data_IF_728424823672
#
_entry.id   IF_728424823672
#
_cell.length_a   1.000
_cell.length_b   1.000
_cell.length_c   1.000
_cell.angle_alpha   90.00
_cell.angle_beta   90.00
_cell.angle_gamma   90.00
#
_symmetry.space_group_name_H-M   'P 1'
#
loop_
_entity.id
_entity.type
_entity.pdbx_description
1 polymer ?
#
# COMPACT_ATOMS: atom_id res chain seq x y z
N UNK A 1 -16.52 30.52 -8.70
CA UNK A 1 -16.09 29.35 -8.11
C UNK A 1 -16.35 29.81 -6.68
N UNK A 2 -18.00 29.88 -5.88
CA UNK A 2 -17.76 30.02 -5.06
C UNK A 2 -17.48 28.49 -4.32
N UNK A 3 -16.27 27.71 -3.43
CA UNK A 3 -15.86 26.91 -2.53
C UNK A 3 -15.62 27.42 -0.90
N UNK A 4 -16.33 27.02 0.00
CA UNK A 4 -15.96 27.74 1.58
C UNK A 4 -16.83 28.40 1.95
N UNK A 5 -17.87 28.05 2.31
CA UNK A 5 -18.38 27.98 3.71
C UNK A 5 -18.52 26.40 4.03
N UNK A 6 -17.79 25.81 3.92
CA UNK A 6 -17.73 24.13 4.61
C UNK A 6 -17.27 24.42 6.02
N UNK A 7 -18.70 24.15 7.53
CA UNK A 7 -18.28 24.03 8.54
C UNK A 7 -17.05 22.99 9.10
N UNK A 8 -15.39 23.39 9.32
CA UNK A 8 -14.95 22.66 9.66
C UNK A 8 -15.08 21.61 9.99
N UNK A 9 -15.63 21.43 11.07
CA UNK A 9 -16.57 20.84 11.91
C UNK A 9 -17.47 19.52 11.15
N UNK A 10 -17.83 20.11 10.34
CA UNK A 10 -18.58 19.10 9.54
C UNK A 10 -17.80 17.80 8.32
N UNK A 11 -17.76 16.39 9.11
CA UNK A 11 -16.61 15.99 8.00
C UNK A 11 -17.43 15.30 6.95
N UNK A 12 -18.63 15.58 6.55
CA UNK A 12 -19.28 15.07 5.36
C UNK A 12 -19.02 16.17 4.51
N UNK A 13 -19.10 17.23 4.74
CA UNK A 13 -18.43 18.25 4.11
C UNK A 13 -17.01 17.90 3.69
N UNK A 14 -16.21 17.94 4.91
CA UNK A 14 -14.65 17.40 4.18
C UNK A 14 -14.27 15.81 3.69
N UNK A 15 -15.56 15.22 3.67
CA UNK A 15 -15.12 14.07 2.90
C UNK A 15 -15.25 14.34 1.62
N UNK A 16 -16.51 15.29 0.97
CA UNK A 16 -16.90 15.38 0.17
C UNK A 16 -15.90 16.44 -1.04
N UNK A 17 -15.61 16.84 -0.21
CA UNK A 17 -14.36 17.88 -0.63
C UNK A 17 -12.68 17.28 -0.82
N UNK A 18 -12.87 15.56 0.10
CA UNK A 18 -11.97 15.03 -0.42
C UNK A 18 -11.80 13.97 -1.59
N UNK A 19 -13.05 13.93 -2.22
CA UNK A 19 -13.39 13.18 -3.23
C UNK A 19 -13.28 14.64 -4.51
N UNK A 20 -13.58 15.34 -4.47
CA UNK A 20 -13.45 16.44 -5.27
C UNK A 20 -12.25 16.40 -5.71
N UNK A 21 -11.28 16.94 -4.35
CA UNK A 21 -9.87 16.82 -5.11
C UNK A 21 -9.02 15.82 -5.14
N UNK A 22 -9.62 14.29 -5.15
CA UNK A 22 -9.15 12.99 -5.71
C UNK A 22 -9.22 13.05 -7.24
N UNK A 23 -10.68 13.63 -7.01
CA UNK A 23 -11.21 13.26 -8.85
C UNK A 23 -10.40 14.58 -9.52
N UNK A 24 -9.84 15.72 -9.31
CA UNK A 24 -9.27 16.66 -9.51
C UNK A 24 -7.77 16.36 -10.05
N UNK A 25 -7.23 14.73 -9.39
CA UNK A 25 -6.00 14.20 -9.30
C UNK A 25 -5.41 14.96 -8.07
N UNK A 26 -5.39 15.99 -7.34
CA UNK A 26 -5.05 16.42 -6.26
C UNK A 26 -4.79 15.03 -5.04
N UNK A 27 -3.86 13.96 -5.29
CA UNK A 27 -4.28 12.98 -4.35
C UNK A 27 -3.79 13.22 -2.93
N UNK A 28 -2.70 14.24 -3.15
CA UNK A 28 -1.99 14.53 -1.71
C UNK A 28 -3.36 15.37 -0.84
N UNK A 29 -3.66 16.04 -1.42
CA UNK A 29 -4.58 17.10 -1.13
C UNK A 29 -5.96 16.37 -0.25
N UNK A 30 -6.06 15.33 -1.14
CA UNK A 30 -7.24 14.73 -0.99
C UNK A 30 -7.21 13.82 0.24
N UNK A 31 -5.62 12.81 0.29
CA UNK A 31 -5.47 12.44 1.71
C UNK A 31 -5.39 13.45 2.96
N UNK A 32 -5.08 14.33 2.56
CA UNK A 32 -4.74 15.10 4.34
C UNK A 32 -6.58 15.65 4.26
N UNK A 33 -7.17 15.87 3.69
CA UNK A 33 -8.94 15.86 3.70
C UNK A 33 -9.33 14.73 4.07
N UNK A 34 -8.93 13.57 4.01
CA UNK A 34 -9.72 12.21 4.43
C UNK A 34 -8.87 11.85 5.73
N UNK A 35 -7.26 12.62 6.04
CA UNK A 35 -7.10 12.19 7.14
C UNK A 35 -7.71 13.39 8.43
N UNK A 36 -8.36 14.28 8.09
CA UNK A 36 -9.19 15.38 8.49
C UNK A 36 -10.67 14.97 9.34
N UNK A 37 -11.66 13.98 8.03
CA UNK A 37 -12.78 13.13 8.51
C UNK A 37 -12.06 11.95 9.63
N UNK A 38 -11.24 11.69 9.59
CA UNK A 38 -10.67 10.54 10.64
C UNK A 38 -10.14 10.87 12.00
N UNK A 39 -10.03 12.45 11.81
CA UNK A 39 -9.88 13.41 13.15
C UNK A 39 -10.83 13.21 13.70
N UNK A 40 -11.86 13.82 12.97
CA UNK A 40 -13.73 14.00 13.51
C UNK A 40 -14.23 13.24 13.87
N UNK A 41 -14.15 12.33 13.11
CA UNK A 41 -15.00 10.52 13.65
C UNK A 41 -13.67 9.16 13.81
N UNK A 42 -13.02 9.37 14.51
CA UNK A 42 -12.49 8.45 14.54
C UNK A 42 -12.58 6.97 14.96
N UNK A 43 -14.03 6.66 15.13
CA UNK A 43 -14.38 5.64 16.09
C UNK A 43 -15.72 4.81 14.53
N UNK A 44 -15.95 5.61 13.83
CA UNK A 44 -16.96 5.65 12.88
C UNK A 44 -17.94 5.37 13.28
N UNK A 45 -18.72 5.93 14.19
CA UNK A 45 -20.11 6.42 15.01
C UNK A 45 -20.59 7.08 14.13
N UNK A 46 -19.67 8.15 13.31
CA UNK A 46 -19.98 9.00 12.45
C UNK A 46 -19.90 9.03 11.53
N UNK A 47 -19.46 10.36 10.78
CA UNK A 47 -19.31 10.30 9.19
C UNK A 47 -18.42 9.63 8.34
N UNK A 48 -19.08 8.44 7.78
CA UNK A 48 -18.05 7.49 7.29
C UNK A 48 -16.86 7.51 6.89
N UNK A 49 -16.06 7.51 8.26
CA UNK A 49 -14.50 6.84 8.36
C UNK A 49 -14.20 5.83 7.51
N UNK A 50 -15.20 4.55 7.79
CA UNK A 50 -14.49 3.41 6.81
C UNK A 50 -14.68 3.84 5.52
N UNK A 51 -15.41 4.60 4.67
CA UNK A 51 -15.13 5.12 3.44
C UNK A 51 -13.67 5.99 3.48
N UNK A 52 -13.51 7.32 4.51
CA UNK A 52 -12.66 7.95 4.64
C UNK A 52 -11.01 6.95 4.75
N UNK A 53 -10.93 5.70 4.95
CA UNK A 53 -10.54 4.85 5.16
C UNK A 53 -10.33 4.02 4.12
N UNK A 54 -11.59 3.66 3.28
CA UNK A 54 -11.40 3.18 1.74
C UNK A 54 -10.65 4.10 0.77
N UNK A 55 -10.95 5.51 0.60
CA UNK A 55 -10.35 6.44 -0.31
C UNK A 55 -8.94 6.75 -0.29
N UNK A 56 -8.37 6.69 1.17
CA UNK A 56 -7.06 6.80 1.31
C UNK A 56 -6.47 5.61 0.88
N UNK A 57 -6.90 4.25 0.95
CA UNK A 57 -6.29 3.09 0.34
C UNK A 57 -6.26 3.17 -0.94
N UNK A 58 -7.23 3.27 -1.61
CA UNK A 58 -7.14 3.59 -3.18
C UNK A 58 -6.09 5.23 -3.79
N UNK A 59 -5.80 5.76 -3.19
CA UNK A 59 -4.85 7.14 -3.16
C UNK A 59 -3.88 6.19 -2.97
N UNK A 60 -3.48 5.58 -2.01
CA UNK A 60 -2.07 4.33 -1.61
C UNK A 60 -1.73 3.63 -2.91
N UNK A 61 -2.84 2.92 -3.11
CA UNK A 61 -2.39 1.94 -4.50
C UNK A 61 -2.26 2.91 -5.86
N UNK A 62 -2.88 4.20 -5.73
CA UNK A 62 -2.66 5.00 -7.52
C UNK A 62 -1.40 5.46 -6.98
N UNK A 63 -0.71 6.23 -5.98
CA UNK A 63 0.32 7.35 -5.87
C UNK A 63 1.56 5.58 -5.83
N UNK A 64 1.33 4.52 -6.03
CA UNK A 64 2.22 3.39 -5.95
C UNK A 64 3.08 3.47 -4.77
N UNK A 65 2.40 3.92 -3.89
CA UNK A 65 2.99 3.58 -2.01
C UNK A 65 3.07 2.24 -1.84
N UNK A 66 3.86 1.67 -0.69
CA UNK A 66 3.84 0.45 -0.62
C UNK A 66 2.80 -0.74 -0.31
N UNK A 67 2.33 -1.59 -0.96
CA UNK A 67 1.04 -2.50 -0.81
C UNK A 67 0.42 -2.26 0.64
N UNK A 68 2.01 -2.96 1.56
CA UNK A 68 1.34 -2.86 2.73
C UNK A 68 0.50 -1.51 3.38
N UNK A 69 0.67 -0.43 3.04
CA UNK A 69 0.23 0.95 3.45
C UNK A 69 -1.82 0.94 3.00
N UNK A 70 -1.44 0.66 1.81
CA UNK A 70 -2.76 0.48 1.01
C UNK A 70 -3.40 -1.13 2.31
N UNK A 71 -2.29 -1.74 2.25
CA UNK A 71 -3.66 -2.97 2.45
C UNK A 71 -3.93 -2.66 4.30
N UNK A 72 -3.23 -1.99 4.85
CA UNK A 72 -3.30 -1.22 5.89
C UNK A 72 -4.58 -0.33 6.67
N UNK A 73 -4.96 0.45 5.37
CA UNK A 73 -5.82 1.26 5.31
C UNK A 73 -7.58 0.63 5.02
N UNK A 74 -7.62 -0.66 3.92
CA UNK A 74 -8.21 -1.32 3.51
C UNK A 74 -8.62 -2.73 5.43
N UNK A 75 -8.05 -2.17 5.67
CA UNK A 75 -7.94 -3.07 6.86
C UNK A 75 -8.94 -2.37 7.97
N UNK A 76 -8.41 -1.38 8.22
CA UNK A 76 -9.06 -0.22 9.07
C UNK A 76 -10.72 0.22 8.44
N UNK A 77 -10.59 0.13 7.54
CA UNK A 77 -12.09 0.52 6.83
C UNK A 77 -13.17 -1.11 6.96
N UNK A 78 -12.15 -2.16 6.73
CA UNK A 78 -12.99 -3.29 6.75
C UNK A 78 -13.41 -3.72 8.00
N UNK A 79 -12.27 -3.28 9.59
CA UNK A 79 -12.94 -2.86 10.77
C UNK A 79 -13.87 -2.79 10.90
N UNK A 80 -14.18 -1.33 10.51
CA UNK A 80 -15.22 -0.53 10.83
C UNK A 80 -17.09 -0.83 10.12
N UNK A 81 -16.53 -1.48 8.84
CA UNK A 81 -17.61 -2.02 7.98
C UNK A 81 -17.06 -3.15 7.30
N UNK A 82 -17.44 -4.01 8.31
CA UNK A 82 -17.02 -5.77 7.99
C UNK A 82 -18.41 -6.22 6.86
N UNK A 83 -19.05 -5.77 7.30
CA UNK A 83 -20.05 -6.30 5.76
C UNK A 83 -19.95 -6.04 4.80
N UNK A 84 -19.07 -4.56 4.24
CA UNK A 84 -18.28 -4.25 3.18
C UNK A 84 -17.79 -5.11 2.22
N UNK A 85 -17.98 -6.15 1.41
CA UNK A 85 -17.79 -6.90 0.44
C UNK A 85 -16.84 -6.17 -0.50
N UNK A 86 -16.99 -5.27 -0.69
CA UNK A 86 -15.63 -4.12 -1.78
C UNK A 86 -15.05 -3.97 -1.17
N UNK A 87 -14.86 -3.82 -0.30
CA UNK A 87 -13.52 -3.39 1.45
C UNK A 87 -13.00 -4.62 1.59
N UNK A 88 -13.45 -5.79 1.63
CA UNK A 88 -13.23 -7.29 1.73
C UNK A 88 -12.31 -7.34 0.59
N UNK A 89 -13.38 -7.48 -0.47
CA UNK A 89 -12.56 -7.92 -1.66
C UNK A 89 -11.12 -7.08 -2.36
N UNK A 90 -10.88 -6.05 -1.87
CA UNK A 90 -9.98 -5.13 -1.99
C UNK A 90 -8.62 -5.46 -1.69
N UNK A 91 -9.31 -5.62 -0.30
CA UNK A 91 -7.87 -5.97 0.83
C UNK A 91 -7.67 -7.40 0.48
N UNK A 92 -8.23 -8.37 0.11
CA UNK A 92 -7.78 -9.86 -0.34
C UNK A 92 -6.69 -9.56 -1.51
N UNK A 93 -7.11 -8.72 -2.46
CA UNK A 93 -6.65 -8.69 -3.89
C UNK A 93 -5.37 -7.98 -3.71
N UNK A 94 -5.53 -7.10 -2.18
CA UNK A 94 -3.43 -6.66 -1.81
C UNK A 94 -2.45 -7.31 -1.51
N UNK A 95 -3.06 -8.02 -0.72
CA UNK A 95 -2.66 -9.35 0.17
C UNK A 95 -2.21 -10.50 -1.00
N UNK A 96 -3.37 -11.16 -1.43
CA UNK A 96 -2.40 -12.13 -3.04
C UNK A 96 -1.17 -11.33 -3.79
N UNK A 97 -1.16 -9.58 -4.17
CA UNK A 97 -0.26 -9.27 -5.04
C UNK A 97 0.88 -8.94 -3.87
N UNK A 98 1.31 -8.80 -2.57
CA UNK A 98 2.01 -8.88 -2.13
C UNK A 98 2.35 -10.36 -2.00
N UNK A 99 2.09 -11.64 -1.85
CA UNK A 99 2.10 -13.03 -1.30
C UNK A 99 2.85 -13.29 -2.81
N UNK A 100 2.85 -12.60 -3.98
CA UNK A 100 2.72 -12.62 -5.25
C UNK A 100 4.61 -12.11 -5.56
N UNK A 101 4.21 -10.71 -5.59
CA UNK A 101 5.57 -9.97 -5.40
C UNK A 101 6.65 -10.96 -4.23
N UNK A 102 6.33 -11.14 -2.90
CA UNK A 102 7.33 -12.04 -2.22
C UNK A 102 8.20 -13.28 -2.31
N UNK A 103 7.03 -14.16 -3.14
CA UNK A 103 7.32 -15.34 -3.78
C UNK A 103 8.28 -15.11 -5.30
N UNK A 104 7.96 -13.92 -6.09
CA UNK A 104 9.14 -13.81 -7.08
C UNK A 104 10.43 -13.09 -6.48
N UNK A 105 10.10 -12.41 -5.17
CA UNK A 105 12.02 -11.61 -5.13
C UNK A 105 12.40 -12.89 -4.35
N UNK A 106 12.04 -14.31 -3.88
CA UNK A 106 12.73 -15.45 -2.91
C UNK A 106 13.25 -16.27 -4.26
N UNK A 107 12.55 -16.24 -5.85
CA UNK A 107 12.70 -17.00 -6.83
C UNK A 107 14.16 -15.87 -7.05
N UNK A 108 13.84 -14.58 -7.64
CA UNK A 108 15.08 -13.85 -7.70
C UNK A 108 16.45 -13.93 -7.28
N UNK A 109 16.37 -13.97 -5.87
CA UNK A 109 17.08 -14.16 -5.05
C UNK A 109 18.24 -15.24 -4.87
N UNK A 110 16.99 -16.93 -5.05
CA UNK A 110 18.02 -17.74 -5.35
C UNK A 110 18.58 -17.99 -6.89
N UNK A 111 17.99 -17.63 -7.58
CA UNK A 111 18.72 -17.53 -9.17
C UNK A 111 20.04 -16.77 -9.27
N UNK A 112 19.86 -15.88 -8.10
CA UNK A 112 21.41 -14.99 -8.30
C UNK A 112 22.41 -15.76 -7.50
N UNK A 113 21.86 -16.16 -6.72
CA UNK A 113 22.66 -16.68 -5.47
C UNK A 113 23.46 -18.21 -6.47
N UNK A 114 22.46 -19.01 -7.07
CA UNK A 114 23.05 -20.03 -8.20
C UNK A 114 24.13 -19.49 -9.47
N UNK A 115 23.72 -18.30 -9.75
CA UNK A 115 25.02 -17.74 -10.41
C UNK A 115 26.42 -17.24 -9.79
N UNK A 116 26.07 -16.93 -8.45
CA UNK A 116 27.36 -16.27 -7.85
C UNK A 116 27.96 -17.64 -7.58
N UNK A 117 27.38 -18.59 -7.00
CA UNK A 117 28.23 -19.74 -6.54
C UNK A 117 29.18 -20.73 -7.88
N UNK A 118 28.91 -19.89 -9.37
CA UNK A 118 29.26 -20.54 -10.62
C UNK A 118 30.74 -19.86 -10.75
N UNK A 119 31.42 -19.02 -10.09
CA UNK A 119 32.71 -18.42 -10.32
C UNK A 119 33.61 -19.61 -10.45
N UNK A 120 34.29 -19.82 -11.51
CA UNK A 120 35.72 -21.54 -11.72
C UNK A 120 36.18 -20.71 -10.03
N UNK A 121 36.83 -21.75 -9.31
CA UNK A 121 37.63 -21.79 -8.52
C UNK A 121 39.38 -21.34 -9.24
N UNK A 122 39.82 -20.64 -8.61
CA UNK A 122 41.16 -20.20 -9.52
C UNK A 122 42.30 -22.15 -9.55
N UNK A 123 42.43 -22.19 -10.85
CA UNK A 123 43.32 -23.58 -10.89
C UNK A 123 44.44 -23.76 -10.06
N UNK A 124 44.76 -23.37 -9.16
CA UNK A 124 46.06 -23.53 -8.30
C UNK A 124 46.75 -24.81 -8.47
N UNK A 125 47.33 -24.96 -9.59
CA UNK A 125 48.85 -25.44 -9.90
C UNK A 125 48.99 -26.96 -9.09
N UNK A 126 48.74 -27.89 -9.80
CA UNK A 126 49.39 -29.39 -9.83
C UNK A 126 50.93 -29.08 -10.59
N UNK A 127 52.21 -28.20 -9.75
CA UNK A 127 53.63 -28.50 -10.42
C UNK A 127 53.87 -30.26 -9.57
N UNK A 128 53.95 -31.13 -9.65
CA UNK A 128 54.61 -32.07 -9.67
C UNK A 128 55.78 -31.73 -9.68
N UNK A 129 57.00 -32.11 -8.38
CA UNK A 129 58.26 -32.33 -8.88
C UNK A 129 58.53 -33.94 -8.37
N UNK A 130 58.44 -34.94 -8.60
CA UNK A 130 59.08 -36.10 -8.26
C UNK A 130 60.78 -36.02 -7.93
N UNK A 131 61.19 -36.16 -7.09
CA UNK A 131 62.42 -36.44 -6.48
C UNK A 131 63.41 -37.35 -7.57
N UNK A 132 64.58 -37.38 -7.43
CA UNK A 132 65.45 -38.80 -7.01
C UNK A 132 66.00 -38.73 -5.97
#
# INVERSE_FOLDING_TARGET
>A
RQVMDLDPSNGLAVYHSGVIMKRRGELAEAALLFDKVLEIDPHGDGVDAAAAWYQKGVILETTGRPLEDAAYAFAQACRLKPSDRIIRSRLQALEDKMHSKKKRMKKKKSKRERKIGKEPKPLAAQEEVASP
#
